data_IF_826919445164
#
_entry.id   IF_826919445164
#
_cell.length_a   1.000
_cell.length_b   1.000
_cell.length_c   1.000
_cell.angle_alpha   90.00
_cell.angle_beta   90.00
_cell.angle_gamma   90.00
#
_symmetry.space_group_name_H-M   'P 1'
#
loop_
_entity.id
_entity.type
_entity.pdbx_description
1 polymer ?
#
# COMPACT_ATOMS: atom_id res chain seq x y z
N UNK A 1 -34.85 12.00 33.70
CA UNK A 1 -33.42 11.72 34.42
C UNK A 1 -32.52 11.85 33.04
N UNK A 2 -32.19 13.12 33.06
CA UNK A 2 -30.84 13.51 32.28
C UNK A 2 -29.44 13.22 32.74
N UNK A 3 -28.67 12.60 32.36
CA UNK A 3 -27.28 12.10 32.76
C UNK A 3 -26.71 13.42 32.55
N UNK A 4 -25.79 13.79 33.59
CA UNK A 4 -25.12 14.83 33.31
C UNK A 4 -23.55 14.36 33.22
N UNK A 5 -22.72 14.43 31.87
CA UNK A 5 -21.64 14.37 31.62
C UNK A 5 -20.76 14.93 32.05
N UNK A 6 -20.49 15.81 33.05
CA UNK A 6 -19.72 16.34 33.73
C UNK A 6 -18.72 15.61 34.40
N UNK A 7 -17.88 14.31 33.94
CA UNK A 7 -16.91 13.66 34.61
C UNK A 7 -15.65 14.04 34.36
N UNK A 8 -15.23 15.01 35.54
CA UNK A 8 -14.01 15.54 35.18
C UNK A 8 -12.88 14.70 34.78
N UNK A 9 -12.46 15.62 33.93
CA UNK A 9 -11.07 14.73 32.69
C UNK A 9 -10.04 14.85 33.99
N UNK A 10 -10.02 13.89 34.90
CA UNK A 10 -8.36 13.79 36.07
C UNK A 10 -7.40 13.12 34.84
N UNK A 11 -6.41 14.13 34.99
CA UNK A 11 -4.95 14.17 34.44
C UNK A 11 -4.65 12.78 34.63
N UNK A 12 -4.18 11.71 33.28
CA UNK A 12 -3.66 10.72 33.51
C UNK A 12 -1.92 11.27 34.72
N UNK A 13 -1.55 10.71 35.52
CA UNK A 13 -0.10 10.87 36.23
C UNK A 13 0.78 11.32 35.18
N UNK A 14 1.57 12.14 34.46
CA UNK A 14 2.78 12.20 33.78
C UNK A 14 3.98 11.45 33.94
N UNK A 15 4.51 10.02 33.39
CA UNK A 15 5.58 9.68 34.08
C UNK A 15 6.58 11.03 33.94
N UNK A 16 6.58 10.93 35.23
CA UNK A 16 7.93 12.59 35.39
C UNK A 16 9.28 11.59 35.91
N UNK A 17 10.04 11.33 34.54
CA UNK A 17 11.19 10.67 34.06
C UNK A 17 11.60 11.13 32.47
N UNK A 18 13.15 11.16 32.28
CA UNK A 18 13.43 11.07 30.91
C UNK A 18 13.15 9.37 30.94
N UNK A 19 12.02 9.44 30.01
CA UNK A 19 11.80 8.00 28.94
C UNK A 19 13.35 7.38 28.01
N UNK A 20 14.26 6.35 29.07
CA UNK A 20 15.32 6.02 29.04
C UNK A 20 15.20 5.51 27.19
N UNK A 21 15.30 6.15 26.12
CA UNK A 21 15.44 5.99 25.07
C UNK A 21 16.46 4.43 24.66
N UNK A 22 17.21 4.06 25.50
CA UNK A 22 17.96 2.87 25.05
C UNK A 22 17.21 1.78 25.85
N UNK A 23 16.44 1.21 25.62
CA UNK A 23 15.48 0.16 25.52
C UNK A 23 16.04 -1.17 24.83
N UNK A 24 16.88 -2.06 25.43
CA UNK A 24 17.59 -3.15 24.41
C UNK A 24 16.91 -3.79 23.83
N UNK A 25 16.55 -4.26 22.81
CA UNK A 25 15.74 -4.86 21.71
C UNK A 25 15.98 -6.67 22.48
N UNK A 26 14.75 -6.99 22.52
CA UNK A 26 14.75 -8.43 22.74
C UNK A 26 15.95 -9.02 23.02
N UNK A 27 16.54 -10.06 23.49
CA UNK A 27 17.56 -10.91 22.58
C UNK A 27 16.88 -12.22 22.57
N UNK A 28 16.96 -12.10 21.26
CA UNK A 28 16.11 -13.32 20.40
C UNK A 28 17.41 -14.69 20.08
N UNK A 29 18.55 -14.84 20.41
CA UNK A 29 19.64 -15.45 19.78
C UNK A 29 19.36 -16.86 20.80
N UNK A 30 18.38 -17.15 21.21
CA UNK A 30 17.92 -18.44 21.82
C UNK A 30 17.31 -19.26 21.28
N UNK A 31 16.38 -18.86 19.98
CA UNK A 31 15.30 -18.90 18.99
C UNK A 31 14.21 -19.31 19.78
N UNK A 32 13.91 -18.92 21.15
CA UNK A 32 12.78 -19.13 21.85
C UNK A 32 11.46 -18.03 21.94
N UNK A 33 12.26 -16.55 21.95
CA UNK A 33 11.76 -15.48 21.24
C UNK A 33 12.18 -15.43 20.12
N UNK A 34 10.53 -15.10 19.25
CA UNK A 34 10.50 -15.11 17.27
C UNK A 34 9.77 -13.70 17.59
N UNK A 35 9.49 -13.25 16.63
CA UNK A 35 9.34 -12.07 16.38
C UNK A 35 7.53 -12.99 16.18
N UNK A 36 6.68 -12.30 16.06
CA UNK A 36 5.61 -12.54 16.28
C UNK A 36 4.80 -12.87 14.64
N UNK A 37 5.61 -12.10 13.63
CA UNK A 37 5.67 -11.76 12.35
C UNK A 37 6.42 -12.52 10.94
N UNK A 38 6.24 -13.41 11.34
CA UNK A 38 7.77 -14.62 10.35
C UNK A 38 7.15 -14.28 8.71
N UNK A 39 7.54 -13.29 7.83
CA UNK A 39 7.23 -12.84 6.79
C UNK A 39 7.88 -13.88 5.84
N UNK A 40 8.46 -14.78 5.88
CA UNK A 40 9.11 -15.60 5.19
C UNK A 40 8.07 -16.95 4.99
N UNK A 41 7.05 -16.26 3.67
CA UNK A 41 6.48 -17.46 3.41
C UNK A 41 7.17 -18.04 2.52
N UNK A 42 7.89 -19.40 2.62
CA UNK A 42 8.21 -20.24 2.16
C UNK A 42 8.11 -20.80 0.72
N UNK A 43 6.57 -21.20 0.53
CA UNK A 43 5.65 -21.41 -0.54
C UNK A 43 4.71 -20.77 -1.04
N UNK A 44 3.98 -21.12 -1.81
CA UNK A 44 2.60 -20.49 -2.22
C UNK A 44 1.59 -20.63 -1.23
N UNK A 45 1.02 -19.71 -0.87
CA UNK A 45 -0.28 -20.07 -0.30
C UNK A 45 -1.38 -19.33 -0.89
N UNK A 46 -2.63 -19.90 -0.73
CA UNK A 46 -3.66 -19.38 -0.89
C UNK A 46 -4.91 -19.09 0.02
N UNK A 47 -5.63 -18.05 -0.51
CA UNK A 47 -6.62 -17.97 0.32
C UNK A 47 -8.17 -17.67 -0.47
N UNK A 48 -9.25 -18.59 -0.31
CA UNK A 48 -10.29 -18.55 -0.78
C UNK A 48 -10.93 -17.16 -0.34
N UNK A 49 -11.90 -16.48 -1.12
CA UNK A 49 -12.51 -15.63 -0.19
C UNK A 49 -14.21 -15.27 -1.19
N UNK A 50 -15.32 -15.01 -0.59
CA UNK A 50 -16.93 -14.59 -1.60
C UNK A 50 -17.21 -13.87 -1.93
N UNK A 51 -15.81 -12.72 -2.39
CA UNK A 51 -15.63 -11.45 -2.31
C UNK A 51 -15.61 -11.94 -4.14
N UNK A 52 -16.78 -10.78 -4.68
CA UNK A 52 -17.21 -10.84 -5.95
C UNK A 52 -15.83 -9.41 -6.62
N UNK A 53 -15.07 -10.44 -7.76
CA UNK A 53 -14.54 -9.79 -8.57
C UNK A 53 -14.58 -9.18 -9.91
N UNK A 54 -13.92 -8.36 -10.17
CA UNK A 54 -14.47 -8.06 -11.83
C UNK A 54 -12.86 -7.34 -12.50
N UNK A 55 -12.47 -7.57 -13.43
CA UNK A 55 -11.79 -7.25 -14.27
C UNK A 55 -12.12 -6.62 -15.91
N UNK A 56 -11.77 -5.53 -16.19
CA UNK A 56 -12.73 -4.90 -17.15
C UNK A 56 -11.58 -4.33 -18.35
N UNK A 57 -11.40 -4.84 -18.87
CA UNK A 57 -11.04 -4.17 -20.38
C UNK A 57 -12.19 -2.95 -21.56
N UNK A 58 -11.99 -1.99 -21.49
CA UNK A 58 -12.96 -0.97 -21.83
C UNK A 58 -14.35 -0.75 -21.39
N UNK A 59 -15.33 -1.96 -22.04
CA UNK A 59 -16.44 -1.78 -21.27
C UNK A 59 -16.43 -3.53 -21.51
N UNK A 60 -15.46 -4.27 -21.41
CA UNK A 60 -15.92 -5.62 -21.58
C UNK A 60 -15.00 -6.73 -20.31
N UNK A 61 -16.42 -7.12 -19.20
CA UNK A 61 -15.87 -7.75 -18.00
C UNK A 61 -14.79 -8.78 -18.84
N UNK A 62 -13.41 -8.84 -18.92
CA UNK A 62 -13.06 -10.11 -19.12
C UNK A 62 -12.57 -11.27 -17.96
N UNK A 63 -13.09 -11.11 -16.72
CA UNK A 63 -13.13 -12.11 -16.02
C UNK A 63 -14.26 -11.24 -15.03
N UNK A 64 -15.06 -12.08 -14.19
CA UNK A 64 -16.26 -12.05 -13.47
C UNK A 64 -16.59 -13.23 -12.26
N UNK A 65 -16.07 -13.42 -11.16
CA UNK A 65 -15.85 -14.41 -10.31
C UNK A 65 -16.04 -14.37 -8.79
N UNK A 66 -16.71 -14.97 -8.30
CA UNK A 66 -16.85 -14.76 -6.48
C UNK A 66 -16.26 -16.17 -6.16
N UNK A 67 -15.39 -16.90 -6.84
CA UNK A 67 -14.55 -18.09 -6.26
C UNK A 67 -13.13 -17.60 -6.62
N UNK A 68 -12.89 -16.33 -6.61
CA UNK A 68 -11.62 -16.02 -6.70
C UNK A 68 -10.47 -16.46 -6.17
N UNK A 69 -9.02 -17.17 -5.91
CA UNK A 69 -8.17 -17.11 -5.04
C UNK A 69 -7.20 -16.00 -4.82
N UNK A 70 -6.69 -15.20 -3.58
CA UNK A 70 -5.72 -14.88 -3.48
C UNK A 70 -5.21 -15.76 -3.18
N UNK A 71 -3.97 -15.65 -4.08
CA UNK A 71 -2.29 -16.30 -3.99
C UNK A 71 -1.34 -15.37 -4.16
N UNK A 72 -0.48 -15.76 -2.95
CA UNK A 72 0.96 -15.58 -2.77
C UNK A 72 2.23 -16.61 -2.58
N UNK A 73 2.83 -15.78 -3.95
CA UNK A 73 4.18 -16.44 -4.32
C UNK A 73 5.31 -16.54 -2.87
N UNK A 74 5.89 -17.89 -2.75
CA UNK A 74 7.15 -18.01 -2.22
C UNK A 74 7.57 -16.56 -1.65
N UNK A 75 8.04 -15.90 -0.72
CA UNK A 75 8.58 -14.50 -0.16
C UNK A 75 7.49 -13.41 -1.21
N UNK A 76 6.21 -13.35 -1.26
CA UNK A 76 5.72 -12.27 -1.57
C UNK A 76 4.79 -11.78 -0.50
N UNK A 77 4.68 -10.68 -0.37
CA UNK A 77 4.02 -9.78 0.68
C UNK A 77 2.33 -9.75 -0.32
N UNK A 78 2.22 -9.27 -1.59
CA UNK A 78 1.16 -9.01 -2.52
C UNK A 78 0.27 -10.35 -2.52
N UNK A 79 -0.56 -10.55 -2.61
CA UNK A 79 -1.57 -11.31 -3.28
C UNK A 79 -1.54 -11.33 -4.63
N UNK A 80 -2.12 -12.68 -4.96
CA UNK A 80 -2.50 -11.92 -6.82
C UNK A 80 -3.66 -13.05 -6.91
N UNK A 81 -4.49 -12.21 -7.56
CA UNK A 81 -5.94 -12.83 -8.12
C UNK A 81 -6.05 -13.84 -9.15
N UNK A 82 -5.70 -15.06 -8.64
CA UNK A 82 -6.27 -15.87 -9.82
C UNK A 82 -7.78 -16.69 -9.42
N UNK A 83 -8.56 -17.23 -10.48
CA UNK A 83 -9.38 -17.08 -11.01
C UNK A 83 -10.14 -18.04 -12.03
N UNK A 84 -11.13 -19.41 -11.62
CA UNK A 84 -11.32 -20.07 -12.11
C UNK A 84 -11.46 -19.75 -13.96
N UNK A 85 -10.92 -21.04 -14.40
CA UNK A 85 -10.90 -20.69 -16.08
C UNK A 85 -12.42 -20.39 -16.88
N UNK A 86 -13.60 -21.11 -16.03
CA UNK A 86 -14.53 -21.12 -16.41
C UNK A 86 -15.07 -19.64 -16.11
N UNK A 87 -14.61 -18.76 -15.31
CA UNK A 87 -15.02 -17.73 -15.14
C UNK A 87 -14.47 -16.19 -15.66
N UNK A 88 -13.34 -16.95 -16.49
CA UNK A 88 -12.59 -16.22 -17.64
C UNK A 88 -13.26 -16.02 -19.12
N UNK A 89 -13.10 -15.07 -19.43
CA UNK A 89 -13.09 -15.28 -20.98
C UNK A 89 -11.96 -15.81 -21.73
N UNK A 90 -12.19 -16.71 -21.74
CA UNK A 90 -10.46 -17.83 -22.38
C UNK A 90 -10.78 -17.61 -24.00
N UNK A 91 -11.71 -17.34 -24.32
CA UNK A 91 -11.53 -16.93 -26.11
C UNK A 91 -10.58 -16.37 -26.41
N UNK A 92 -10.62 -14.85 -25.10
CA UNK A 92 -10.27 -13.77 -25.46
C UNK A 92 -8.50 -13.65 -25.11
N UNK A 93 -8.22 -14.55 -24.96
CA UNK A 93 -6.46 -15.31 -24.62
C UNK A 93 -6.14 -16.03 -25.74
N UNK A 94 -4.72 -15.73 -26.08
CA UNK A 94 -3.83 -15.91 -26.31
C UNK A 94 -2.66 -16.82 -26.14
N UNK A 95 -2.48 -18.25 -25.99
CA UNK A 95 -0.85 -18.20 -25.40
C UNK A 95 0.49 -17.59 -26.19
N UNK A 96 0.86 -16.86 -25.18
CA UNK A 96 2.27 -16.22 -25.90
C UNK A 96 3.57 -16.71 -24.68
N UNK A 97 4.74 -16.69 -25.32
CA UNK A 97 6.16 -16.78 -24.57
C UNK A 97 6.34 -15.74 -23.74
N UNK A 98 7.06 -15.79 -22.58
CA UNK A 98 7.02 -14.66 -21.87
C UNK A 98 7.83 -13.47 -22.08
N UNK A 99 7.45 -12.48 -21.41
CA UNK A 99 7.89 -11.12 -21.80
C UNK A 99 9.57 -11.48 -21.76
N UNK A 100 10.08 -10.60 -22.78
CA UNK A 100 12.17 -10.81 -23.64
C UNK A 100 12.35 -9.94 -22.16
N UNK A 101 12.22 -9.35 -21.37
CA UNK A 101 12.69 -8.44 -20.39
C UNK A 101 11.50 -7.96 -19.12
N UNK A 102 11.95 -8.88 -18.08
CA UNK A 102 11.18 -8.74 -17.28
C UNK A 102 10.98 -7.26 -16.48
N UNK A 103 9.67 -6.60 -16.82
CA UNK A 103 9.70 -5.46 -16.18
C UNK A 103 9.97 -5.20 -14.41
N UNK A 104 10.47 -4.20 -14.68
CA UNK A 104 11.92 -3.61 -13.61
C UNK A 104 11.26 -3.30 -12.31
N UNK A 105 9.30 -3.14 -12.11
CA UNK A 105 8.78 -3.12 -11.02
C UNK A 105 8.48 -4.78 -10.80
N UNK A 106 8.51 -4.51 -9.02
CA UNK A 106 8.52 -5.59 -7.94
C UNK A 106 7.00 -6.20 -7.83
N UNK A 107 6.05 -5.48 -8.21
CA UNK A 107 4.72 -6.17 -7.66
C UNK A 107 3.57 -6.36 -9.17
N UNK A 108 2.42 -7.22 -9.06
CA UNK A 108 1.74 -7.03 -10.24
C UNK A 108 1.97 -7.81 -10.93
N UNK A 109 2.79 -8.83 -10.95
CA UNK A 109 3.55 -9.58 -11.75
C UNK A 109 3.67 -11.13 -11.28
N UNK A 110 3.62 -12.31 -12.12
CA UNK A 110 4.44 -13.43 -11.58
C UNK A 110 5.73 -13.17 -11.24
N UNK A 111 6.84 -13.32 -10.11
CA UNK A 111 8.13 -13.47 -10.12
C UNK A 111 8.62 -15.16 -9.93
N UNK A 112 7.64 -16.10 -9.73
CA UNK A 112 7.61 -17.74 -10.46
C UNK A 112 8.15 -17.88 -11.96
N UNK A 113 9.14 -18.08 -11.94
CA UNK A 113 9.28 -18.52 -13.21
C UNK A 113 8.68 -19.45 -14.65
N UNK A 114 8.19 -19.73 -13.86
CA UNK A 114 7.11 -21.18 -14.52
C UNK A 114 5.72 -21.13 -14.70
N UNK A 115 5.76 -20.32 -15.61
CA UNK A 115 4.33 -19.76 -15.93
C UNK A 115 3.64 -20.04 -17.36
N UNK A 116 2.43 -20.16 -17.95
CA UNK A 116 2.51 -19.87 -19.01
C UNK A 116 1.75 -18.32 -19.42
N UNK A 117 1.72 -17.64 -19.91
CA UNK A 117 1.99 -16.01 -20.32
C UNK A 117 0.72 -16.54 -21.44
N UNK A 118 -0.31 -15.05 -21.59
CA UNK A 118 -1.29 -15.07 -22.50
C UNK A 118 -1.65 -13.50 -22.45
N UNK A 119 -1.52 -13.44 -23.93
CA UNK A 119 -2.12 -11.99 -24.42
C UNK A 119 -3.24 -12.15 -24.51
N UNK A 120 -4.15 -10.88 -24.04
CA UNK A 120 -5.46 -10.49 -24.45
C UNK A 120 -5.97 -9.82 -25.49
N UNK A 121 -6.88 -10.25 -26.47
CA UNK A 121 -7.34 -9.71 -27.45
C UNK A 121 -9.50 -9.20 -26.92
N UNK A 122 -9.18 -7.67 -27.10
CA UNK A 122 -10.59 -7.07 -26.72
C UNK A 122 -11.14 -6.58 -27.69
N UNK A 123 -11.99 -6.57 -28.53
CA UNK A 123 -11.99 -6.09 -30.32
C UNK A 123 -11.17 -5.81 -30.72
N UNK A 124 -10.70 -4.46 -31.17
CA UNK A 124 -9.11 -4.11 -32.07
C UNK A 124 -8.18 -3.65 -31.30
N UNK A 125 -8.62 -3.95 -29.74
CA UNK A 125 -6.90 -4.04 -28.50
C UNK A 125 -6.31 -5.30 -28.43
N UNK A 126 -4.93 -5.45 -28.83
CA UNK A 126 -4.45 -6.80 -28.42
C UNK A 126 -3.36 -5.92 -27.42
N UNK A 127 -3.39 -6.62 -26.06
CA UNK A 127 -2.70 -5.90 -24.60
C UNK A 127 -1.98 -7.53 -24.59
N UNK A 128 -0.67 -7.47 -24.86
CA UNK A 128 0.70 -8.59 -24.65
C UNK A 128 0.41 -8.92 -22.84
N UNK A 129 0.71 -9.99 -22.67
CA UNK A 129 1.63 -10.41 -21.30
C UNK A 129 0.10 -10.33 -19.81
N UNK A 130 -0.70 -10.01 -21.10
CA UNK A 130 -1.99 -9.59 -19.71
C UNK A 130 -2.52 -10.63 -18.39
N UNK A 131 -1.98 -11.72 -18.94
CA UNK A 131 -2.69 -12.82 -18.26
C UNK A 131 -1.59 -14.15 -18.00
N UNK A 132 -1.42 -14.47 -17.26
CA UNK A 132 -0.52 -16.13 -17.12
C UNK A 132 -1.26 -16.54 -16.32
N UNK A 133 -1.08 -18.34 -16.73
CA UNK A 133 -1.45 -19.69 -15.87
C UNK A 133 -0.31 -19.95 -14.63
N UNK A 134 -0.55 -20.55 -13.43
CA UNK A 134 0.59 -21.10 -12.82
C UNK A 134 0.92 -22.66 -13.05
N UNK A 135 2.43 -22.76 -13.23
CA UNK A 135 2.52 -24.13 -13.15
C UNK A 135 2.85 -24.96 -12.03
N UNK A 136 1.95 -24.80 -11.31
CA UNK A 136 1.68 -24.90 -9.69
C UNK A 136 0.60 -26.08 -9.38
N UNK A 137 0.96 -27.02 -8.84
CA UNK A 137 0.01 -28.08 -8.40
C UNK A 137 -1.11 -27.85 -7.63
N UNK A 138 -2.47 -27.77 -7.65
CA UNK A 138 -3.68 -27.06 -7.72
C UNK A 138 -4.04 -26.01 -8.17
N UNK A 139 -3.47 -25.41 -9.04
CA UNK A 139 -3.97 -23.97 -9.47
C UNK A 139 -3.95 -24.20 -11.09
N UNK A 140 -3.96 -25.67 -11.58
CA UNK A 140 -4.03 -25.79 -13.02
C UNK A 140 -5.33 -25.09 -13.62
N UNK A 141 -6.56 -24.91 -13.44
CA UNK A 141 -7.59 -24.40 -13.85
C UNK A 141 -7.85 -23.27 -13.81
N UNK A 142 -6.87 -22.40 -12.93
CA UNK A 142 -6.83 -20.88 -12.96
C UNK A 142 -5.98 -20.07 -13.67
N UNK A 143 -6.84 -19.00 -13.74
CA UNK A 143 -5.75 -17.76 -14.43
C UNK A 143 -5.81 -16.38 -14.05
N UNK A 144 -4.76 -15.82 -13.93
CA UNK A 144 -4.15 -14.62 -12.97
C UNK A 144 -3.73 -13.57 -13.96
N UNK A 145 -4.24 -12.13 -13.71
CA UNK A 145 -4.47 -11.10 -14.46
C UNK A 145 -2.71 -10.43 -14.03
N UNK A 146 -2.43 -9.51 -14.79
CA UNK A 146 -1.31 -8.60 -14.69
C UNK A 146 -2.07 -7.04 -14.25
N UNK A 147 -1.92 -6.45 -13.17
CA UNK A 147 -1.56 -5.13 -12.32
C UNK A 147 -1.29 -4.09 -13.03
N UNK A 148 -0.87 -3.95 -13.97
CA UNK A 148 0.33 -3.03 -14.13
C UNK A 148 -0.53 -2.15 -15.33
N UNK A 149 -0.29 -0.72 -15.47
CA UNK A 149 -0.87 0.16 -16.39
C UNK A 149 -1.36 -0.64 -18.05
N UNK A 150 -2.47 -0.43 -18.00
CA UNK A 150 -2.48 -1.24 -19.66
C UNK A 150 -3.00 -2.20 -20.08
N UNK A 151 -2.78 -3.09 -18.60
CA UNK A 151 -2.56 -4.68 -18.84
C UNK A 151 -4.59 -4.82 -18.65
N UNK A 152 -5.48 -4.54 -17.61
CA UNK A 152 -7.04 -4.86 -17.22
C UNK A 152 -6.91 -2.97 -17.12
N UNK A 153 -8.06 -2.35 -17.19
CA UNK A 153 -8.54 -1.06 -17.37
C UNK A 153 -8.83 -0.67 -15.83
N UNK A 154 -10.10 -1.68 -15.42
CA UNK A 154 -10.65 -1.13 -14.08
C UNK A 154 -10.86 -2.92 -13.07
N UNK A 155 -10.59 -2.06 -11.70
CA UNK A 155 -10.95 -3.66 -11.11
C UNK A 155 -12.17 -3.07 -9.94
N UNK A 156 -12.88 -4.07 -9.79
CA UNK A 156 -13.73 -4.05 -9.08
C UNK A 156 -13.75 -4.82 -7.96
N UNK A 157 -14.10 -4.58 -6.86
CA UNK A 157 -14.42 -5.79 -5.75
C UNK A 157 -15.46 -5.29 -4.67
N UNK A 158 -16.82 -6.26 -5.36
CA UNK A 158 -18.17 -5.83 -5.46
C UNK A 158 -18.32 -4.94 -6.41
N UNK A 159 -19.01 -3.69 -5.87
CA UNK A 159 -19.27 -2.68 -7.03
C UNK A 159 -18.19 -1.76 -6.34
N UNK A 160 -17.65 -1.99 -5.25
CA UNK A 160 -16.26 -0.61 -5.20
C UNK A 160 -15.22 -0.63 -6.39
N UNK A 161 -14.83 0.07 -7.23
CA UNK A 161 -14.00 0.26 -7.84
C UNK A 161 -12.52 0.56 -7.34
N UNK A 162 -11.56 -0.82 -7.00
CA UNK A 162 -10.27 -0.64 -6.61
C UNK A 162 -9.18 -0.22 -7.65
N UNK A 163 -9.21 -0.29 -8.94
CA UNK A 163 -8.47 0.52 -9.70
C UNK A 163 -9.01 0.99 -10.91
N UNK A 164 -8.02 1.78 -11.28
CA UNK A 164 -8.32 2.43 -13.03
C UNK A 164 -7.01 3.17 -13.21
N UNK A 165 -6.64 2.04 -14.48
CA UNK A 165 -5.51 2.27 -15.13
C UNK A 165 -5.44 3.75 -15.64
N UNK A 166 -6.36 4.68 -15.56
CA UNK A 166 -5.93 6.21 -16.04
C UNK A 166 -4.87 6.57 -15.17
N UNK A 167 -4.52 6.08 -13.91
CA UNK A 167 -3.56 6.59 -12.44
C UNK A 167 -2.48 6.46 -12.25
N UNK A 168 -1.92 5.24 -13.12
CA UNK A 168 -0.63 5.46 -12.55
C UNK A 168 -0.02 3.71 -13.25
N UNK A 169 1.43 3.74 -13.32
CA UNK A 169 1.96 2.91 -13.63
C UNK A 169 1.52 1.17 -13.02
N UNK A 170 1.49 1.09 -11.84
CA UNK A 170 1.60 -0.13 -10.95
C UNK A 170 0.45 -0.09 -9.80
N UNK A 171 -0.17 -1.07 -9.95
CA UNK A 171 -0.96 -1.89 -8.70
C UNK A 171 -1.03 -3.08 -8.48
N UNK A 172 -1.79 -3.85 -7.45
CA UNK A 172 -2.04 -4.72 -6.88
C UNK A 172 -3.37 -5.36 -6.19
N UNK A 173 -3.88 -5.90 -6.40
CA UNK A 173 -5.13 -6.78 -5.19
C UNK A 173 -4.78 -6.61 -3.78
N UNK A 174 -6.01 -6.19 -3.30
CA UNK A 174 -6.30 -5.82 -1.89
C UNK A 174 -5.87 -6.90 -1.14
N UNK A 175 -5.50 -7.69 -0.05
CA UNK A 175 -5.11 -8.28 1.18
C UNK A 175 -5.68 -8.42 2.57
N UNK A 176 -6.94 -9.22 2.58
CA UNK A 176 -7.51 -9.48 3.77
C UNK A 176 -6.73 -9.22 4.66
N UNK A 177 -5.75 -9.42 5.12
CA UNK A 177 -5.03 -8.81 6.53
C UNK A 177 -4.39 -7.49 6.53
N UNK A 178 -4.11 -6.65 5.43
CA UNK A 178 -3.86 -5.54 5.44
C UNK A 178 -4.79 -5.18 6.64
N UNK A 179 -4.44 -3.95 7.18
CA UNK A 179 -5.04 -3.40 8.26
C UNK A 179 -4.43 -1.85 8.13
N UNK A 180 -5.22 -0.94 8.43
CA UNK A 180 -4.77 0.67 8.69
C UNK A 180 -5.24 0.84 9.40
N UNK A 181 -4.52 1.56 10.84
CA UNK A 181 -5.19 1.98 12.04
C UNK A 181 -4.42 3.78 11.91
N UNK A 182 -5.04 5.02 11.90
CA UNK A 182 -5.05 6.25 11.99
C UNK A 182 -5.64 6.51 13.09
N UNK A 183 -4.70 6.89 14.22
CA UNK A 183 -4.50 7.06 15.44
C UNK A 183 -4.08 8.82 15.69
N UNK A 184 -5.48 9.48 16.29
CA UNK A 184 -4.39 11.11 16.78
C UNK A 184 -3.65 10.65 17.93
N UNK A 185 -3.10 11.70 17.82
CA UNK A 185 -1.43 12.21 18.92
C UNK A 185 -1.24 13.36 18.77
N UNK A 186 -1.31 13.61 20.42
CA UNK A 186 -0.40 15.17 20.93
C UNK A 186 0.72 15.15 20.86
N UNK A 187 1.26 14.37 20.51
CA UNK A 187 3.01 14.38 20.49
C UNK A 187 4.12 15.52 19.44
N UNK A 188 4.78 16.08 20.29
CA UNK A 188 5.07 17.31 19.39
C UNK A 188 5.62 16.60 18.48
N UNK A 189 5.39 16.79 16.81
CA UNK A 189 6.16 16.33 16.21
C UNK A 189 6.73 17.77 15.16
N UNK A 190 8.15 17.22 14.68
CA UNK A 190 8.87 18.29 13.83
C UNK A 190 9.46 17.82 12.53
N UNK A 191 9.37 18.36 11.52
CA UNK A 191 10.54 17.80 10.20
C UNK A 191 10.86 18.50 9.46
N UNK A 192 12.39 18.08 9.30
CA UNK A 192 13.58 18.89 8.61
C UNK A 192 13.77 18.03 7.04
N UNK A 193 13.92 19.14 6.41
CA UNK A 193 14.73 18.76 4.77
C UNK A 193 15.91 17.81 5.41
N UNK A 194 16.73 17.65 4.29
CA UNK A 194 18.23 17.33 4.38
C UNK A 194 19.13 18.23 4.78
N UNK A 195 18.96 19.70 4.71
CA UNK A 195 19.94 21.25 4.96
C UNK A 195 18.87 21.58 6.10
N UNK A 196 18.54 20.87 6.97
CA UNK A 196 18.02 21.49 8.23
C UNK A 196 16.93 22.57 8.21
N UNK A 197 15.92 22.73 6.79
CA UNK A 197 15.22 23.71 7.21
C UNK A 197 13.94 23.04 7.51
N UNK A 198 12.85 23.87 8.10
CA UNK A 198 11.72 23.10 9.01
C UNK A 198 10.78 22.95 7.56
N UNK A 199 10.05 21.95 7.76
CA UNK A 199 9.01 21.64 6.81
C UNK A 199 8.02 21.74 7.70
N UNK A 200 7.66 21.10 8.78
CA UNK A 200 6.59 20.87 9.75
C UNK A 200 6.84 21.42 11.38
N UNK A 201 5.92 21.53 11.89
CA UNK A 201 5.78 21.87 13.29
C UNK A 201 4.36 21.92 14.05
N UNK A 202 3.92 20.92 14.58
CA UNK A 202 2.63 19.99 14.78
C UNK A 202 2.43 19.24 16.11
N UNK A 203 1.63 19.33 17.14
CA UNK A 203 1.10 18.71 18.04
C UNK A 203 -0.21 17.96 17.67
N UNK A 204 -0.56 18.15 16.47
CA UNK A 204 -2.29 17.35 16.24
C UNK A 204 -1.33 16.66 14.90
N UNK A 205 -0.35 15.67 15.11
CA UNK A 205 -0.26 14.39 13.96
C UNK A 205 -1.80 13.15 14.37
N UNK A 206 -1.87 12.50 13.02
CA UNK A 206 -2.44 10.76 12.73
C UNK A 206 -1.16 10.12 12.39
N UNK A 207 -1.36 9.07 13.39
CA UNK A 207 -0.22 8.08 12.99
C UNK A 207 -0.96 6.97 12.42
N UNK A 208 -0.60 6.82 11.32
CA UNK A 208 -0.87 5.51 10.05
C UNK A 208 -0.32 4.54 10.52
N UNK A 209 -0.32 3.56 11.13
CA UNK A 209 -0.29 2.48 10.97
C UNK A 209 -0.49 1.39 9.94
N UNK A 210 0.21 0.82 9.13
CA UNK A 210 -0.53 0.03 8.11
C UNK A 210 0.72 -1.45 8.10
N UNK A 211 0.12 -2.45 8.01
CA UNK A 211 0.42 -3.85 8.22
C UNK A 211 1.61 -3.87 7.40
N UNK A 212 2.93 -4.09 7.61
CA UNK A 212 4.09 -4.22 7.00
C UNK A 212 4.58 -3.15 6.40
N UNK A 213 4.04 -1.58 6.87
CA UNK A 213 5.19 -0.50 6.48
C UNK A 213 5.43 0.44 7.14
N UNK A 214 6.38 1.11 7.30
CA UNK A 214 6.61 1.85 8.58
C UNK A 214 5.66 2.99 8.68
N UNK A 215 5.33 3.49 9.71
CA UNK A 215 4.14 4.42 10.50
C UNK A 215 4.81 6.02 9.78
N UNK A 216 3.27 6.34 9.37
CA UNK A 216 3.36 7.75 8.62
C UNK A 216 2.37 8.54 9.38
N UNK A 217 3.03 9.83 9.25
CA UNK A 217 2.47 11.22 10.32
C UNK A 217 1.96 11.90 9.35
N UNK A 218 0.99 12.22 9.60
CA UNK A 218 -0.18 12.97 9.05
C UNK A 218 -0.52 13.95 9.68
N UNK A 219 -0.01 15.40 9.39
CA UNK A 219 0.08 16.82 9.54
C UNK A 219 -1.15 17.27 9.02
N UNK A 220 -1.62 18.62 9.92
CA UNK A 220 -2.44 19.36 9.38
C UNK A 220 -1.60 20.16 7.96
N UNK A 221 -2.55 20.74 7.41
CA UNK A 221 -2.19 21.42 6.12
C UNK A 221 -1.65 23.13 7.04
N UNK A 222 -2.23 23.45 8.16
CA UNK A 222 -2.04 24.65 8.60
C UNK A 222 -0.31 24.81 9.08
N UNK A 223 0.34 23.57 9.77
CA UNK A 223 1.11 23.47 10.19
C UNK A 223 2.35 22.67 9.60
N UNK A 224 2.52 23.09 8.31
CA UNK A 224 3.33 22.75 7.07
C UNK A 224 3.93 24.00 6.34
N UNK A 225 5.01 23.76 6.06
CA UNK A 225 5.53 25.06 5.47
C UNK A 225 6.22 25.17 4.37
N UNK A 226 4.60 25.08 3.31
CA UNK A 226 4.93 25.13 1.81
C UNK A 226 5.57 26.30 1.36
N UNK A 227 6.19 27.06 2.40
CA UNK A 227 7.37 27.85 1.41
C UNK A 227 8.22 27.50 1.10
N UNK A 228 8.43 26.61 1.72
CA UNK A 228 9.76 25.10 1.72
C UNK A 228 9.59 24.21 1.07
N UNK A 229 8.30 24.30 -0.10
CA UNK A 229 8.18 23.35 -0.86
C UNK A 229 7.83 23.38 -2.30
N UNK A 230 7.77 22.96 -2.70
CA UNK A 230 7.22 23.08 -4.30
C UNK A 230 6.38 21.74 -4.70
N UNK A 231 5.34 21.80 -5.86
CA UNK A 231 4.28 20.70 -6.45
C UNK A 231 5.24 20.18 -7.38
N UNK A 232 5.29 18.64 -7.12
CA UNK A 232 5.20 18.10 -8.34
C UNK A 232 4.55 17.50 -8.86
N UNK A 233 4.46 17.22 -10.38
CA UNK A 233 3.41 16.61 -11.13
C UNK A 233 3.60 15.21 -10.98
N UNK A 234 2.62 14.67 -9.92
CA UNK A 234 2.72 13.14 -10.10
C UNK A 234 1.29 12.62 -8.81
N UNK A 235 1.14 11.81 -9.19
CA UNK A 235 -0.01 11.20 -8.67
C UNK A 235 -0.58 9.96 -8.40
N UNK A 236 -0.37 8.95 -7.40
CA UNK A 236 -0.45 7.71 -7.31
C UNK A 236 -1.64 7.73 -6.72
N UNK A 237 -1.86 6.18 -6.57
CA UNK A 237 -2.98 5.61 -6.14
C UNK A 237 -2.73 4.20 -5.39
N UNK A 238 -3.68 4.27 -4.40
CA UNK A 238 -3.16 3.07 -3.49
C UNK A 238 -4.85 1.82 -3.06
N UNK A 239 -4.78 0.83 -3.48
CA UNK A 239 -6.01 0.14 -3.71
C UNK A 239 -6.40 0.53 -1.91
N UNK A 240 -5.96 0.66 -0.77
CA UNK A 240 -6.53 0.78 0.26
C UNK A 240 -6.83 2.30 1.02
N UNK A 241 -6.05 3.15 0.00
CA UNK A 241 -6.16 4.95 0.51
C UNK A 241 -6.66 5.37 -0.28
N UNK A 242 -6.95 4.94 -1.74
CA UNK A 242 -7.31 6.24 -2.63
C UNK A 242 -6.21 6.46 -3.42
N UNK A 243 -6.72 7.80 -4.10
CA UNK A 243 -6.05 8.23 -4.74
C UNK A 243 -5.30 9.55 -4.32
N UNK A 244 -3.74 9.96 -4.53
CA UNK A 244 -2.97 10.58 -3.59
C UNK A 244 -3.70 12.35 -4.64
N UNK A 245 -3.83 13.48 -3.53
CA UNK A 245 -4.33 14.85 -4.54
C UNK A 245 -2.61 15.67 -4.42
N UNK A 246 -1.79 15.35 -3.98
CA UNK A 246 -0.76 16.15 -4.46
C UNK A 246 0.34 15.48 -3.68
N UNK A 247 1.61 15.88 -4.20
CA UNK A 247 3.09 15.71 -3.70
C UNK A 247 3.95 16.81 -3.82
N UNK A 248 4.78 16.64 -3.02
CA UNK A 248 6.30 18.10 -2.83
C UNK A 248 6.79 17.55 -2.72
N UNK A 249 8.47 18.24 -3.33
CA UNK A 249 9.37 18.39 -3.13
C UNK A 249 10.02 19.28 -2.65
N UNK A 250 11.21 19.39 -1.79
CA UNK A 250 12.24 20.06 -0.95
C UNK A 250 13.07 21.01 -2.17
N UNK A 251 12.75 22.60 -1.63
CA UNK A 251 13.16 23.69 -3.14
C UNK A 251 14.52 23.49 -2.89
N UNK A 252 15.42 22.77 -1.58
CA UNK A 252 16.82 23.29 -1.45
C UNK A 252 17.63 22.26 -1.88
N UNK A 253 16.99 21.22 -2.14
CA UNK A 253 18.07 19.61 -1.93
C UNK A 253 17.50 19.21 -3.42
N UNK A 254 16.46 18.47 -3.97
CA UNK A 254 16.16 17.72 -4.98
C UNK A 254 14.86 17.82 -5.83
N UNK A 255 14.47 17.53 -7.14
CA UNK A 255 12.68 17.83 -7.25
C UNK A 255 12.42 16.09 -6.68
N UNK A 256 13.08 15.53 -6.08
CA UNK A 256 12.28 14.17 -5.65
C UNK A 256 11.15 14.32 -4.85
N UNK A 257 10.08 14.05 -4.95
CA UNK A 257 8.88 13.67 -3.79
C UNK A 257 9.24 13.72 -2.47
N UNK A 258 9.41 14.67 -1.77
CA UNK A 258 9.72 14.18 -0.15
C UNK A 258 7.70 14.10 0.90
N UNK A 259 7.42 14.87 0.36
CA UNK A 259 5.53 14.91 0.78
C UNK A 259 4.86 14.06 0.07
N UNK A 260 3.71 13.77 0.55
CA UNK A 260 2.12 13.93 -0.10
C UNK A 260 1.15 13.79 0.67
N UNK A 261 -0.32 14.16 -0.26
CA UNK A 261 -1.61 14.20 0.78
C UNK A 261 -2.58 13.32 -0.07
N UNK A 262 -3.97 12.44 0.16
CA UNK A 262 -4.92 12.45 -0.10
C UNK A 262 -5.96 13.44 -0.12
N UNK A 263 -6.95 13.83 -0.76
CA UNK A 263 -7.77 14.95 -1.21
C UNK A 263 -9.00 14.10 -0.86
N UNK A 264 -9.17 13.47 -1.41
CA UNK A 264 -10.09 12.10 -1.24
C UNK A 264 -10.08 10.53 -0.88
N UNK A 265 -9.49 10.76 0.24
CA UNK A 265 -9.08 9.31 0.92
C UNK A 265 -10.14 8.25 0.56
N UNK A 266 -10.66 6.71 0.78
CA UNK A 266 -11.18 5.83 1.12
C UNK A 266 -11.60 6.09 2.54
N UNK A 267 -12.87 5.88 2.45
CA UNK A 267 -13.51 6.24 3.62
C UNK A 267 -12.81 4.99 5.19
N UNK A 268 -12.14 4.35 4.64
CA UNK A 268 -11.53 3.46 5.86
C UNK A 268 -10.35 4.36 6.42
N UNK A 269 -9.74 5.21 5.95
CA UNK A 269 -8.66 6.09 5.92
C UNK A 269 -8.97 7.73 6.03
N UNK A 270 -10.25 8.06 6.01
CA UNK A 270 -11.19 9.35 5.48
C UNK A 270 -10.67 10.44 6.42
N UNK A 271 -10.02 9.98 7.61
CA UNK A 271 -9.51 10.82 8.82
C UNK A 271 -8.16 11.52 8.17
N UNK A 272 -7.32 11.05 7.27
CA UNK A 272 -5.77 11.60 6.83
C UNK A 272 -6.61 12.80 5.73
N UNK A 273 -7.66 12.93 5.50
CA UNK A 273 -8.49 13.80 4.05
C UNK A 273 -7.56 15.29 4.57
N UNK A 274 -6.66 15.75 3.30
CA UNK A 274 -6.25 17.22 3.36
C UNK A 274 -5.14 17.25 3.98
N UNK A 275 -4.52 15.85 5.22
CA UNK A 275 -3.38 16.18 5.84
C UNK A 275 -2.16 15.78 4.73
N UNK A 276 -0.75 16.43 5.14
CA UNK A 276 0.31 16.00 4.70
C UNK A 276 1.62 15.03 5.31
N UNK A 277 1.66 13.89 4.65
CA UNK A 277 2.83 13.08 5.26
C UNK A 277 4.30 13.03 4.32
N UNK A 278 5.25 12.84 5.02
CA UNK A 278 6.86 13.13 4.44
C UNK A 278 7.02 11.16 4.27
N UNK A 279 7.80 11.24 4.02
CA UNK A 279 8.44 9.95 3.27
C UNK A 279 9.81 10.15 4.21
N UNK A 280 9.79 9.26 5.63
CA UNK A 280 10.63 9.28 6.64
C UNK A 280 12.08 9.22 6.09
N UNK A 281 12.10 8.21 5.07
CA UNK A 281 13.30 8.11 4.65
C UNK A 281 14.15 9.13 3.61
N UNK A 282 13.33 10.35 3.30
CA UNK A 282 14.10 11.44 2.95
C UNK A 282 13.56 12.98 3.50
N UNK A 283 13.24 12.68 4.73
CA UNK A 283 13.51 13.92 5.92
C UNK A 283 14.26 13.50 7.05
N UNK A 284 14.40 14.35 8.15
CA UNK A 284 14.67 14.37 9.33
C UNK A 284 13.14 14.55 10.17
N UNK A 285 12.31 12.87 11.11
CA UNK A 285 11.35 13.36 12.03
C UNK A 285 12.25 13.79 13.52
N UNK A 286 11.44 14.32 14.07
CA UNK A 286 11.87 14.45 15.39
C UNK A 286 10.07 14.24 15.85
N UNK A 287 10.06 13.47 16.80
CA UNK A 287 8.58 13.07 17.86
C UNK A 287 9.26 13.34 19.63
N UNK A 288 8.48 14.21 20.29
CA UNK A 288 8.61 14.69 21.49
C UNK A 288 10.42 15.18 21.50
N UNK A 289 11.02 15.81 20.59
CA UNK A 289 12.49 16.25 20.68
C UNK A 289 13.59 14.43 20.08
N UNK A 290 12.51 13.68 19.76
CA UNK A 290 14.11 12.66 19.99
C UNK A 290 13.34 12.16 18.29
N UNK A 291 14.55 11.92 17.30
CA UNK A 291 14.83 11.35 16.19
C UNK A 291 13.95 9.94 16.11
N UNK A 292 12.95 10.27 15.45
CA UNK A 292 11.91 9.07 14.67
C UNK A 292 12.67 8.16 13.86
N UNK A 293 13.09 7.40 14.19
CA UNK A 293 13.98 5.94 13.14
C UNK A 293 12.59 5.50 12.90
N UNK A 294 12.32 4.74 11.58
CA UNK A 294 11.30 3.96 11.49
C UNK A 294 12.06 2.51 12.38
N UNK A 295 11.08 1.78 12.80
CA UNK A 295 10.94 0.34 12.91
C UNK A 295 11.93 -0.10 11.94
N UNK A 296 12.93 -1.36 12.12
CA UNK A 296 13.96 -1.80 10.83
C UNK A 296 12.78 -2.15 10.03
N UNK A 297 12.85 -1.32 8.82
CA UNK A 297 12.05 -2.88 7.73
C UNK A 297 12.52 -4.09 7.88
N UNK A 298 11.52 -4.88 8.24
CA UNK A 298 11.38 -6.71 8.50
C UNK A 298 11.95 -7.09 6.61
N UNK A 299 12.10 -6.89 5.95
CA UNK A 299 11.61 -6.63 4.74
C UNK A 299 13.14 -5.88 3.59
N UNK A 300 14.45 -5.66 4.13
CA UNK A 300 15.70 -4.95 3.47
C UNK A 300 16.15 -6.23 2.56
#
# INVERSE_FOLDING_TARGET
MTVDLSASASAIPSFAGEINTAIPAPITESGILKPRIEIANPAFTFQETSRRVRGVVGETAVVDSRHHLLVWEPHNKLPDYSFPSAHVRTELLTPSAAPAEPTTHPYGRPRWPEVQWFDLTVGDRKIEHAAWKWNVPGLEDYITFHWLKGKVDKWFEEDELVFDAAALPFNHPRDPYARIDVIPSSRHVQVFDTAGNVLADSTNGLFLYETSLPPRIYLPKADVKFENLEDVDLATTCPYKGRTGGYWSAKAVSPKAIAWSYGEPSLNVSKIKDRVAFFNEHVKILVDGVEYVDSPKVWA
#
